data_IF_000142816407
#
_entry.id   IF_000142816407
#
_cell.length_a   1.000
_cell.length_b   1.000
_cell.length_c   1.000
_cell.angle_alpha   90.00
_cell.angle_beta   90.00
_cell.angle_gamma   90.00
#
_symmetry.space_group_name_H-M   'P 1'
#
loop_
_entity.id
_entity.type
_entity.pdbx_description
1 polymer ?
#
# COMPACT_ATOMS: atom_id res chain seq x y z
N UNK A 1 24.23 18.42 -60.52
CA UNK A 1 23.77 16.88 -59.61
C UNK A 1 23.49 16.82 -58.52
N UNK A 2 21.28 17.11 -58.47
CA UNK A 2 21.59 17.46 -56.73
C UNK A 2 21.06 16.21 -56.30
N UNK A 3 21.91 15.52 -54.94
CA UNK A 3 21.16 14.51 -54.32
C UNK A 3 19.74 14.49 -53.67
N UNK A 4 18.71 13.42 -54.28
CA UNK A 4 17.50 13.56 -53.97
C UNK A 4 17.23 13.63 -52.27
N UNK A 5 16.19 14.59 -51.99
CA UNK A 5 15.77 14.91 -50.98
C UNK A 5 15.50 13.12 -49.98
N UNK A 6 15.86 12.19 -49.02
CA UNK A 6 15.22 11.87 -48.46
C UNK A 6 13.37 11.79 -48.27
N UNK A 7 12.47 10.86 -48.11
CA UNK A 7 10.84 11.04 -47.94
C UNK A 7 11.00 11.02 -46.24
N UNK A 8 10.82 12.28 -45.92
CA UNK A 8 10.74 12.47 -43.94
C UNK A 8 9.16 12.17 -43.61
N UNK A 9 8.38 11.70 -44.08
CA UNK A 9 7.27 11.28 -43.68
C UNK A 9 7.10 10.29 -42.84
N UNK A 10 7.09 9.29 -42.84
CA UNK A 10 6.90 7.78 -42.50
C UNK A 10 7.61 7.21 -41.14
N UNK A 11 8.84 7.66 -41.29
CA UNK A 11 10.01 7.47 -40.71
C UNK A 11 9.74 7.89 -39.25
N UNK A 12 9.70 9.37 -39.02
CA UNK A 12 9.65 10.33 -37.51
C UNK A 12 8.21 9.68 -36.96
N UNK A 13 7.00 9.36 -37.72
CA UNK A 13 5.77 9.24 -37.34
C UNK A 13 5.90 7.67 -36.72
N UNK A 14 6.35 7.01 -37.25
CA UNK A 14 6.94 5.79 -36.95
C UNK A 14 7.80 5.52 -35.83
N UNK A 15 8.74 5.97 -35.64
CA UNK A 15 9.85 5.57 -34.61
C UNK A 15 8.87 6.58 -33.57
N UNK A 16 8.20 7.20 -33.40
CA UNK A 16 7.60 8.41 -32.85
C UNK A 16 6.87 6.78 -31.71
N UNK A 17 5.81 6.82 -32.59
CA UNK A 17 4.83 5.23 -32.24
C UNK A 17 5.54 4.34 -31.35
N UNK A 18 6.62 3.68 -32.12
CA UNK A 18 7.49 3.00 -31.27
C UNK A 18 8.41 3.63 -29.92
N UNK A 19 8.44 4.28 -30.10
CA UNK A 19 9.18 4.53 -28.62
C UNK A 19 7.94 5.43 -27.70
N UNK A 20 6.54 5.76 -27.79
CA UNK A 20 5.14 5.72 -27.15
C UNK A 20 5.06 3.93 -26.39
N UNK A 21 5.14 3.23 -27.51
CA UNK A 21 4.58 1.88 -27.36
C UNK A 21 5.63 1.43 -26.27
N UNK A 22 7.07 1.33 -26.84
CA UNK A 22 8.34 1.23 -25.17
C UNK A 22 8.06 1.95 -23.75
N UNK A 23 7.37 3.69 -24.26
CA UNK A 23 7.40 3.77 -22.46
C UNK A 23 6.21 3.42 -22.00
N UNK A 24 4.63 3.15 -22.56
CA UNK A 24 3.42 2.25 -22.31
C UNK A 24 4.09 1.34 -21.22
N UNK A 25 4.94 0.22 -22.23
CA UNK A 25 5.44 -0.93 -21.43
C UNK A 25 6.39 -0.96 -20.42
N UNK A 26 6.95 -0.23 -20.73
CA UNK A 26 7.83 0.02 -18.89
C UNK A 26 7.16 0.84 -17.72
N UNK A 27 5.63 1.26 -17.98
CA UNK A 27 5.07 1.69 -17.41
C UNK A 27 4.28 1.05 -17.04
N UNK A 28 3.59 -0.18 -17.61
CA UNK A 28 3.11 -1.37 -17.52
C UNK A 28 3.64 -2.36 -16.70
N UNK A 29 4.63 -2.40 -16.87
CA UNK A 29 5.58 -3.42 -15.98
C UNK A 29 6.03 -2.99 -14.82
N UNK A 30 6.82 -1.53 -14.21
CA UNK A 30 6.45 -1.09 -13.31
C UNK A 30 5.02 -1.09 -12.50
N UNK A 31 3.80 -0.92 -13.18
CA UNK A 31 2.88 -1.12 -12.27
C UNK A 31 2.75 -2.52 -11.73
N UNK A 32 2.80 -3.39 -12.78
CA UNK A 32 2.79 -5.32 -12.21
C UNK A 32 3.96 -5.49 -10.90
N UNK A 33 5.10 -4.56 -11.24
CA UNK A 33 6.05 -4.86 -10.46
C UNK A 33 5.55 -4.85 -9.15
N UNK A 34 4.97 -3.52 -9.17
CA UNK A 34 4.39 -2.82 -7.99
C UNK A 34 2.89 -3.59 -7.47
N UNK A 35 2.02 -4.01 -7.79
CA UNK A 35 1.05 -5.44 -7.39
C UNK A 35 1.83 -6.07 -6.79
N UNK A 36 2.98 -6.85 -7.18
CA UNK A 36 3.53 -8.34 -6.91
C UNK A 36 4.05 -7.57 -5.86
N UNK A 37 4.65 -6.69 -5.42
CA UNK A 37 5.41 -6.34 -4.04
C UNK A 37 4.23 -6.00 -3.09
N UNK A 38 3.26 -4.98 -3.68
CA UNK A 38 2.34 -5.19 -2.68
C UNK A 38 1.42 -6.40 -2.17
N UNK A 39 1.21 -7.63 -2.75
CA UNK A 39 1.12 -8.79 -3.01
C UNK A 39 1.59 -9.40 -1.93
N UNK A 40 2.99 -9.30 -1.95
CA UNK A 40 3.93 -9.85 -1.07
C UNK A 40 4.12 -8.83 0.74
N UNK A 41 3.98 -7.62 0.47
CA UNK A 41 3.52 -7.02 1.45
C UNK A 41 2.45 -7.65 2.59
N UNK A 42 1.40 -7.79 1.64
CA UNK A 42 0.19 -8.57 2.50
C UNK A 42 0.53 -10.06 2.82
N UNK A 43 1.07 -10.56 1.91
CA UNK A 43 1.17 -12.06 2.65
C UNK A 43 2.33 -11.84 3.84
N UNK A 44 3.23 -11.25 3.88
CA UNK A 44 3.75 -10.97 5.21
C UNK A 44 3.14 -10.53 6.23
N UNK A 45 2.22 -9.56 6.07
CA UNK A 45 1.30 -8.76 6.88
C UNK A 45 0.28 -10.06 7.87
N UNK A 46 -0.11 -10.87 6.59
CA UNK A 46 -1.01 -11.93 7.40
C UNK A 46 -0.29 -12.57 8.20
N UNK A 47 1.39 -13.10 7.94
CA UNK A 47 2.29 -14.17 8.82
C UNK A 47 2.59 -13.16 9.99
N UNK A 48 3.42 -12.32 10.00
CA UNK A 48 3.98 -11.45 10.85
C UNK A 48 3.08 -11.13 12.12
N UNK A 49 2.84 -11.46 13.32
CA UNK A 49 2.69 -11.27 14.52
C UNK A 49 2.76 -9.95 14.57
N UNK A 50 1.82 -8.84 15.28
CA UNK A 50 2.76 -7.64 15.71
C UNK A 50 3.05 -7.58 17.53
N UNK A 51 2.02 -8.18 18.06
CA UNK A 51 2.25 -9.00 19.04
C UNK A 51 1.92 -10.34 19.85
N UNK A 52 2.14 -11.17 20.76
CA UNK A 52 2.29 -12.28 21.29
C UNK A 52 0.75 -12.06 22.14
N UNK A 53 0.67 -10.84 22.67
CA UNK A 53 -0.42 -10.77 23.46
C UNK A 53 -1.05 -9.16 23.26
N UNK A 54 -2.25 -8.45 24.31
CA UNK A 54 -2.90 -7.48 24.07
C UNK A 54 -2.07 -6.47 24.51
N UNK A 55 -0.88 -6.54 25.84
CA UNK A 55 -0.23 -6.03 26.14
C UNK A 55 0.74 -5.03 25.16
N UNK A 56 1.46 -6.91 24.78
CA UNK A 56 2.41 -6.01 23.43
C UNK A 56 2.19 -5.25 22.41
N UNK A 57 1.00 -5.80 21.61
CA UNK A 57 0.13 -5.16 21.18
C UNK A 57 -0.09 -3.25 21.49
N UNK A 58 -0.36 -3.19 22.73
CA UNK A 58 -1.15 -2.10 22.92
C UNK A 58 0.31 -0.89 22.93
N UNK A 59 1.58 -1.73 23.77
CA UNK A 59 2.41 -0.80 23.42
C UNK A 59 2.81 -0.13 22.00
N UNK A 60 3.06 -1.60 20.90
CA UNK A 60 3.06 -0.60 20.14
C UNK A 60 1.82 0.03 19.22
N UNK A 61 0.95 0.32 19.75
CA UNK A 61 -0.53 1.18 19.08
C UNK A 61 0.27 2.14 19.85
N UNK A 62 0.73 2.46 21.07
CA UNK A 62 1.18 3.67 21.37
C UNK A 62 2.18 3.98 21.00
N UNK A 63 3.55 3.58 20.85
CA UNK A 63 4.71 3.84 19.74
C UNK A 63 4.24 4.11 18.88
N UNK A 64 3.43 4.07 17.99
CA UNK A 64 2.87 4.24 16.66
C UNK A 64 1.54 5.44 16.36
N UNK A 65 1.65 5.87 17.81
CA UNK A 65 0.73 7.18 17.98
C UNK A 65 -0.69 7.06 17.97
N UNK A 66 -1.10 5.58 17.97
CA UNK A 66 -2.53 5.03 18.08
C UNK A 66 -3.06 6.04 19.55
N UNK A 67 -4.41 6.66 19.78
CA UNK A 67 -4.97 6.73 20.92
C UNK A 67 -5.53 5.52 22.06
N UNK A 68 -5.38 5.46 23.37
CA UNK A 68 -5.47 4.16 23.95
C UNK A 68 -6.96 3.74 23.99
N UNK A 69 -7.69 4.66 23.74
CA UNK A 69 -9.38 4.43 23.42
C UNK A 69 -9.55 3.69 22.10
N UNK A 70 -9.02 4.05 21.16
CA UNK A 70 -8.89 3.33 19.94
C UNK A 70 -8.12 1.98 19.66
N UNK A 71 -6.81 1.86 20.29
CA UNK A 71 -5.93 0.67 20.55
C UNK A 71 -7.01 -0.84 21.36
N UNK A 72 -7.31 -0.35 22.16
CA UNK A 72 -8.79 -1.26 23.27
C UNK A 72 -9.24 -1.85 21.86
N UNK A 73 -10.41 -1.36 21.21
CA UNK A 73 -11.52 -1.09 20.08
C UNK A 73 -10.64 -2.62 19.02
N UNK A 74 -9.35 -1.87 18.63
CA UNK A 74 -8.49 -2.46 17.56
C UNK A 74 -7.93 -3.80 18.24
N UNK A 75 -7.85 -3.81 19.81
CA UNK A 75 -6.47 -5.84 20.27
C UNK A 75 -8.42 -6.17 20.26
N UNK A 76 -9.54 -5.69 20.89
CA UNK A 76 -10.63 -6.78 20.49
C UNK A 76 -10.98 -6.90 19.46
N UNK A 77 -10.89 -5.76 18.56
CA UNK A 77 -11.33 -6.85 16.80
C UNK A 77 -9.87 -7.35 16.03
N UNK A 78 -9.02 -7.31 16.49
CA UNK A 78 -7.75 -8.57 16.88
C UNK A 78 -7.92 -10.07 16.82
N UNK A 79 -8.44 -9.72 18.24
CA UNK A 79 -8.38 -10.79 18.78
C UNK A 79 -9.60 -11.91 18.62
N UNK A 80 -10.76 -11.30 17.82
CA UNK A 80 -11.24 -12.31 17.36
C UNK A 80 -10.97 -13.01 15.93
N UNK A 81 -9.71 -12.48 15.48
CA UNK A 81 -9.16 -13.31 14.58
C UNK A 81 -7.94 -14.62 15.52
N UNK A 82 -7.64 -14.33 16.40
CA UNK A 82 -6.87 -14.80 17.09
C UNK A 82 -5.27 -15.14 17.03
N UNK A 83 -4.64 -14.00 16.16
CA UNK A 83 -3.76 -14.14 15.90
C UNK A 83 -2.55 -12.87 15.92
N UNK A 84 -3.15 -11.44 16.02
CA UNK A 84 -2.64 -10.37 16.85
C UNK A 84 -1.74 -9.82 15.33
N UNK A 85 -1.61 -10.76 13.84
CA UNK A 85 -0.91 -10.42 13.04
C UNK A 85 -0.75 -8.61 12.40
N UNK A 86 0.03 -8.33 11.79
CA UNK A 86 0.56 -6.62 11.34
C UNK A 86 -0.85 -6.72 10.47
N UNK A 87 -1.53 -7.68 9.63
CA UNK A 87 -3.04 -7.30 8.75
C UNK A 87 -3.76 -7.13 9.75
N UNK A 88 -4.31 -8.07 10.52
CA UNK A 88 -5.23 -8.02 11.24
C UNK A 88 -5.67 -7.19 12.26
N UNK A 89 -4.19 -6.41 12.89
CA UNK A 89 -4.38 -4.98 13.32
C UNK A 89 -4.85 -4.24 12.44
N UNK A 90 -4.57 -4.05 11.27
CA UNK A 90 -4.29 -2.85 10.22
C UNK A 90 -6.21 -3.03 9.80
N UNK A 91 -6.52 -4.41 9.32
CA UNK A 91 -7.69 -4.18 8.63
C UNK A 91 -8.98 -4.07 10.06
N UNK A 92 -8.20 -3.93 11.20
CA UNK A 92 -9.51 -3.73 12.51
C UNK A 92 -9.50 -2.02 12.39
N UNK A 93 -8.12 -1.26 12.31
CA UNK A 93 -8.19 0.21 12.54
C UNK A 93 -8.84 0.32 10.79
N UNK A 94 -8.55 0.15 9.67
CA UNK A 94 -8.89 0.36 8.23
C UNK A 94 -10.83 0.71 8.85
N UNK A 95 -11.19 -0.45 9.24
CA UNK A 95 -12.52 -0.99 9.83
C UNK A 95 -13.04 -0.02 10.25
N UNK A 96 -12.39 0.75 11.55
CA UNK A 96 -12.75 1.57 12.30
C UNK A 96 -12.75 2.97 12.09
N UNK A 97 -11.84 3.17 10.89
CA UNK A 97 -11.29 4.51 10.21
C UNK A 97 -12.75 4.86 9.64
N UNK A 98 -13.41 3.44 8.48
CA UNK A 98 -14.36 3.62 7.68
C UNK A 98 -15.59 4.29 8.24
N UNK A 99 -15.96 4.29 10.09
CA UNK A 99 -16.61 4.75 10.39
C UNK A 99 -16.27 6.47 11.06
N UNK A 100 -15.48 6.58 10.89
CA UNK A 100 -15.37 8.09 11.37
C UNK A 100 -15.92 9.00 10.31
N UNK A 101 -17.05 9.84 10.33
CA UNK A 101 -17.84 10.86 9.75
C UNK A 101 -16.63 11.97 9.33
N UNK A 102 -15.55 12.35 10.17
CA UNK A 102 -14.76 13.38 9.92
C UNK A 102 -13.36 12.76 8.82
N UNK A 103 -13.47 14.05 7.91
CA UNK A 103 -12.64 13.09 6.65
C UNK A 103 -11.13 13.53 7.15
N UNK A 104 -10.88 14.38 8.07
CA UNK A 104 -9.27 14.55 8.56
C UNK A 104 -8.62 13.78 9.51
N UNK A 105 -9.49 13.29 10.53
CA UNK A 105 -9.76 12.08 11.49
C UNK A 105 -9.25 11.06 11.33
N UNK A 106 -10.07 10.55 9.62
CA UNK A 106 -10.33 9.50 9.44
C UNK A 106 -9.10 8.98 8.40
N UNK A 107 -8.49 10.54 7.69
CA UNK A 107 -7.37 10.67 7.17
C UNK A 107 -6.23 10.33 8.18
N UNK A 108 -6.23 10.84 9.11
CA UNK A 108 -5.16 10.53 10.52
C UNK A 108 -5.14 9.23 10.46
N UNK A 109 -6.37 8.56 11.13
CA UNK A 109 -6.31 7.04 11.53
C UNK A 109 -6.11 5.90 10.00
N UNK A 110 -5.95 6.64 8.68
CA UNK A 110 -5.64 5.65 7.93
C UNK A 110 -3.98 5.64 7.46
N UNK A 111 -3.32 7.00 7.87
CA UNK A 111 -2.04 6.78 8.15
C UNK A 111 -1.13 6.01 8.68
N UNK A 112 -1.97 6.24 10.05
CA UNK A 112 -1.35 5.24 11.12
C UNK A 112 -1.15 4.12 10.78
N UNK A 113 -2.68 3.41 10.46
CA UNK A 113 -2.68 1.83 9.56
C UNK A 113 -1.64 1.98 8.39
N UNK A 114 -1.77 2.97 7.69
CA UNK A 114 -0.61 2.64 6.80
C UNK A 114 1.31 2.16 7.50
N UNK A 115 1.56 3.13 8.13
CA UNK A 115 3.09 3.07 8.87
C UNK A 115 2.95 1.45 9.75
N UNK A 116 1.67 1.04 10.44
CA UNK A 116 1.82 0.07 10.98
C UNK A 116 2.01 -0.95 9.54
N UNK A 117 1.40 -1.19 8.49
CA UNK A 117 1.78 -2.14 7.34
C UNK A 117 3.07 -2.11 6.92
N UNK A 118 3.78 -0.55 6.65
CA UNK A 118 5.35 -0.68 6.65
C UNK A 118 6.07 -1.55 7.40
N UNK A 119 5.58 -1.84 8.42
CA UNK A 119 6.72 -2.98 9.12
C UNK A 119 6.71 -4.55 8.44
N UNK A 120 5.82 -4.78 7.46
CA UNK A 120 5.53 -5.60 6.58
C UNK A 120 6.40 -6.42 5.45
N UNK A 121 6.60 -4.58 5.06
CA UNK A 121 7.40 -4.38 3.65
C UNK A 121 9.02 -5.34 3.68
#
# INVERSE_FOLDING_TARGET
MIPPKKPSGRSDVGESLEEIRELILHLVDKRDQRKDSFAKVIENAMKTRLGDDADEVLKILNREGIPKNLSKEVIASAQEHGRFTIFAVVDALTRMSGKIKNAGERTETDRKASALLALAA
#
